data_IF_193762406077
#
_entry.id   IF_193762406077
#
_cell.length_a   1.000
_cell.length_b   1.000
_cell.length_c   1.000
_cell.angle_alpha   90.00
_cell.angle_beta   90.00
_cell.angle_gamma   90.00
#
_symmetry.space_group_name_H-M   'P 1'
#
loop_
_entity.id
_entity.type
_entity.pdbx_description
1 polymer ?
#
# COMPACT_ATOMS: atom_id res chain seq x y z
N UNK A 1 2.55 0.38 -14.22
CA UNK A 1 1.81 -0.11 -13.04
C UNK A 1 0.73 0.84 -12.37
N UNK A 2 0.83 2.10 -13.49
CA UNK A 2 -0.85 2.94 -12.81
C UNK A 2 -1.10 3.66 -11.15
N UNK A 3 -0.17 3.26 -10.59
CA UNK A 3 0.54 4.11 -9.12
C UNK A 3 0.18 5.42 -9.24
N UNK A 4 -0.36 5.83 -8.91
CA UNK A 4 -0.97 7.63 -8.73
C UNK A 4 0.07 8.46 -8.01
N UNK A 5 0.40 9.57 -8.66
CA UNK A 5 1.54 9.96 -8.08
C UNK A 5 2.02 10.89 -6.63
N UNK A 6 0.80 10.91 -6.10
CA UNK A 6 0.31 11.05 -4.75
C UNK A 6 0.42 9.89 -3.32
N UNK A 7 1.16 8.43 -4.67
CA UNK A 7 0.82 7.26 -3.78
C UNK A 7 2.34 6.69 -3.99
N UNK A 8 2.94 7.75 -4.58
CA UNK A 8 4.76 7.10 -4.67
C UNK A 8 5.61 6.84 -3.80
N UNK A 9 6.34 5.68 -3.14
CA UNK A 9 6.51 4.75 -2.60
C UNK A 9 8.55 4.69 -3.53
N UNK A 10 9.61 4.35 -2.63
CA UNK A 10 10.59 3.48 -2.85
C UNK A 10 10.79 2.25 -3.61
N UNK A 11 9.71 1.58 -3.77
CA UNK A 11 10.10 0.48 -4.55
C UNK A 11 8.75 -0.04 -4.72
N UNK A 12 8.22 -0.89 -6.25
CA UNK A 12 7.25 -1.77 -6.61
C UNK A 12 7.27 -2.53 -6.70
N UNK A 13 6.23 -3.59 -6.40
CA UNK A 13 6.38 -5.14 -6.83
C UNK A 13 4.61 -5.53 -7.24
N UNK A 14 4.86 -6.49 -7.71
CA UNK A 14 3.46 -7.27 -8.49
C UNK A 14 2.99 -8.53 -7.62
N UNK A 15 2.14 -8.69 -6.68
CA UNK A 15 1.98 -9.59 -6.70
C UNK A 15 0.53 -10.25 -7.19
N UNK A 16 0.43 -11.48 -8.00
CA UNK A 16 -0.32 -11.30 -8.75
C UNK A 16 -0.95 -10.75 -9.70
N UNK A 17 -2.01 -10.34 -10.00
CA UNK A 17 -2.94 -9.10 -10.58
C UNK A 17 -2.28 -7.83 -9.49
N UNK A 18 -2.02 -7.28 -8.50
CA UNK A 18 -2.17 -6.66 -7.76
C UNK A 18 -0.72 -5.84 -7.93
N UNK A 19 -0.80 -4.39 -7.60
CA UNK A 19 0.40 -3.89 -7.46
C UNK A 19 0.43 -3.70 -6.45
N UNK A 20 1.66 -3.43 -5.75
CA UNK A 20 2.14 -3.19 -4.10
C UNK A 20 2.92 -2.01 -4.06
N UNK A 21 2.85 -1.04 -3.33
CA UNK A 21 3.90 0.03 -4.20
C UNK A 21 4.32 0.36 -2.64
N UNK A 22 5.41 0.79 -1.87
CA UNK A 22 6.20 0.65 -0.97
C UNK A 22 5.59 -0.19 0.05
N UNK A 23 5.99 -0.28 1.44
CA UNK A 23 6.11 -0.56 2.30
C UNK A 23 4.95 -0.89 3.11
N UNK A 24 3.53 -1.85 2.40
CA UNK A 24 2.77 -2.61 2.89
C UNK A 24 2.76 -3.46 3.33
N UNK A 25 2.39 -3.80 4.67
CA UNK A 25 1.97 -4.81 5.61
C UNK A 25 1.55 -6.23 4.52
N UNK A 26 2.44 -7.03 4.81
CA UNK A 26 1.89 -8.48 4.22
C UNK A 26 0.35 -8.95 4.91
N UNK A 27 -0.38 -8.67 6.03
CA UNK A 27 -1.90 -9.36 6.34
C UNK A 27 -2.29 -8.36 5.54
N UNK A 28 -1.98 -7.30 5.43
CA UNK A 28 -3.19 -6.18 4.20
C UNK A 28 -3.12 -6.52 2.83
N UNK A 29 -1.69 -7.25 2.31
CA UNK A 29 -1.49 -7.57 1.02
C UNK A 29 -2.84 -8.78 0.79
N UNK A 30 -2.61 -10.03 2.16
CA UNK A 30 -3.38 -10.99 2.03
C UNK A 30 -4.56 -10.95 1.56
N UNK A 31 -5.34 -9.70 2.63
CA UNK A 31 -6.85 -9.15 3.15
C UNK A 31 -6.83 -8.82 1.25
N UNK A 32 -5.94 -8.63 1.12
CA UNK A 32 -6.59 -7.68 -0.52
C UNK A 32 -6.57 -9.04 -1.68
N UNK A 33 -5.41 -10.23 -1.29
CA UNK A 33 -6.04 -11.23 -1.88
C UNK A 33 -7.10 -11.86 -2.17
N UNK A 34 -7.59 -11.91 -0.37
CA UNK A 34 -9.01 -12.67 -0.37
C UNK A 34 -9.92 -12.20 -0.76
N UNK A 35 -10.04 -10.64 -0.77
CA UNK A 35 -11.12 -10.20 -0.86
C UNK A 35 -11.50 -10.08 -2.57
N UNK A 36 -10.55 -9.97 -3.35
CA UNK A 36 -10.96 -10.09 -4.75
C UNK A 36 -11.63 -8.84 -4.96
N UNK A 37 -11.56 -7.77 -4.15
CA UNK A 37 -12.28 -6.47 -4.63
C UNK A 37 -11.99 -5.98 -5.70
N UNK A 38 -13.16 -5.71 -6.59
CA UNK A 38 -13.32 -5.39 -8.04
C UNK A 38 -12.69 -3.70 -8.30
N UNK A 39 -11.98 -3.79 -9.32
CA UNK A 39 -12.06 -2.18 -9.44
C UNK A 39 -10.34 -1.59 -8.85
N UNK A 40 -9.98 -2.59 -7.98
CA UNK A 40 -8.76 -2.42 -7.30
C UNK A 40 -7.30 -2.86 -7.65
N UNK A 41 -6.61 -1.83 -8.40
CA UNK A 41 -5.21 -1.94 -8.94
C UNK A 41 -4.46 -2.80 -7.94
N UNK A 42 -4.38 -2.18 -6.93
CA UNK A 42 -3.00 -2.04 -5.91
C UNK A 42 -3.20 -1.70 -4.66
N UNK A 43 -2.29 -1.67 -3.53
CA UNK A 43 -2.20 -0.87 -2.16
C UNK A 43 -0.89 -0.42 -2.60
N UNK A 44 -0.66 0.85 -1.72
CA UNK A 44 0.06 1.36 -1.49
C UNK A 44 0.36 1.63 -0.12
N UNK A 45 1.72 1.90 0.40
CA UNK A 45 2.29 2.88 1.69
C UNK A 45 2.98 4.08 0.64
N UNK A 46 2.20 5.66 0.73
CA UNK A 46 3.16 6.52 0.16
C UNK A 46 4.34 6.78 1.43
N UNK A 47 5.59 7.72 0.26
CA UNK A 47 6.69 7.56 1.37
C UNK A 47 7.26 6.82 1.86
N UNK A 48 7.92 6.33 2.90
CA UNK A 48 8.82 5.50 3.78
C UNK A 48 8.31 6.08 5.47
N UNK A 49 6.87 5.76 5.67
CA UNK A 49 7.07 6.27 7.36
C UNK A 49 7.46 5.55 8.36
N UNK A 50 8.41 5.74 9.14
CA UNK A 50 9.14 5.23 10.21
C UNK A 50 7.91 4.19 10.85
N UNK A 51 8.52 3.08 11.28
CA UNK A 51 7.66 1.52 11.22
C UNK A 51 7.02 0.97 10.66
N UNK A 52 6.77 1.12 9.11
CA UNK A 52 6.10 0.41 8.61
C UNK A 52 7.06 -0.68 8.51
N UNK A 53 6.92 -2.16 7.56
CA UNK A 53 7.53 -3.20 7.75
C UNK A 53 8.69 -2.73 6.85
N UNK A 54 10.34 -2.74 6.88
CA UNK A 54 11.00 -2.58 6.28
C UNK A 54 11.98 -1.16 6.56
N UNK A 55 10.79 -0.36 7.47
CA UNK A 55 11.21 1.15 8.09
C UNK A 55 11.32 1.16 9.31
N UNK A 56 11.80 -0.10 10.04
CA UNK A 56 11.40 0.23 11.42
C UNK A 56 12.74 0.75 12.73
N UNK A 57 12.15 1.77 12.86
CA UNK A 57 13.26 2.37 13.53
C UNK A 57 13.09 2.55 15.53
N UNK A 58 14.17 2.04 16.15
CA UNK A 58 14.14 2.15 17.17
C UNK A 58 13.33 3.35 17.74
N UNK A 59 12.38 3.03 18.73
CA UNK A 59 11.90 4.20 19.89
C UNK A 59 10.97 5.51 18.58
N UNK A 60 10.47 4.85 17.22
CA UNK A 60 9.77 5.69 16.55
C UNK A 60 8.65 5.03 15.55
N UNK A 61 7.81 5.13 15.32
CA UNK A 61 6.45 5.01 14.96
C UNK A 61 5.35 5.87 14.39
N UNK A 62 5.66 6.38 13.31
CA UNK A 62 4.56 7.56 12.29
C UNK A 62 3.33 6.44 12.09
N UNK A 63 2.25 7.62 12.39
CA UNK A 63 0.88 6.99 11.86
C UNK A 63 0.89 7.01 10.26
N UNK A 64 0.70 5.80 9.92
CA UNK A 64 0.01 5.70 8.42
C UNK A 64 -1.00 5.21 7.91
N UNK A 65 -1.19 5.72 6.91
CA UNK A 65 -2.38 4.52 5.81
C UNK A 65 -2.10 3.55 4.96
N UNK A 66 -2.59 2.50 4.55
CA UNK A 66 -2.15 2.32 3.66
C UNK A 66 -3.23 2.10 2.37
N UNK A 67 -3.27 2.71 1.20
CA UNK A 67 -4.31 3.28 -0.10
C UNK A 67 -4.44 2.24 -0.94
N UNK A 68 -5.87 1.93 -0.80
CA UNK A 68 -6.09 0.97 -2.39
C UNK A 68 -6.39 2.36 -3.42
N UNK A 69 -5.84 1.77 -4.59
CA UNK A 69 -6.48 2.59 -5.60
C UNK A 69 -6.36 1.32 -7.29
N UNK A 70 -6.90 2.77 -7.54
CA UNK A 70 -7.94 1.50 -8.89
C UNK A 70 -7.43 2.26 -10.14
N UNK A 71 -8.09 1.99 -11.69
CA UNK A 71 -7.85 2.93 -12.44
C UNK A 71 -8.93 3.69 -12.74
N UNK A 72 -9.99 3.56 -12.13
CA UNK A 72 -10.79 5.21 -11.99
C UNK A 72 -11.07 5.34 -10.44
N UNK A 73 -10.94 6.84 -10.14
CA UNK A 73 -11.31 7.46 -9.07
C UNK A 73 -10.14 7.47 -7.94
N UNK A 74 -9.86 8.68 -7.29
CA UNK A 74 -9.46 8.38 -5.89
C UNK A 74 -9.18 7.50 -4.99
N UNK A 75 -7.93 7.54 -4.77
CA UNK A 75 -7.21 6.72 -3.80
C UNK A 75 -8.12 6.35 -2.70
N UNK A 76 -8.28 5.28 -1.98
CA UNK A 76 -9.26 5.26 -0.71
C UNK A 76 -8.24 4.62 0.49
N UNK A 77 -8.63 5.05 1.63
CA UNK A 77 -8.03 4.15 3.02
C UNK A 77 -8.26 2.84 2.63
N UNK A 78 -7.40 1.60 2.76
CA UNK A 78 -7.62 0.50 3.08
C UNK A 78 -7.23 -0.38 4.66
N UNK A 79 -6.25 0.70 5.44
CA UNK A 79 -6.03 -0.03 6.57
C UNK A 79 -5.18 1.29 6.90
N UNK A 80 -5.23 1.62 8.69
CA UNK A 80 -4.70 2.51 9.49
C UNK A 80 -3.41 1.53 10.48
N UNK A 81 -2.23 2.42 10.47
CA UNK A 81 -1.17 1.62 11.32
C UNK A 81 -0.77 3.00 12.21
#
# INVERSE_FOLDING_TARGET
>A
LGVPKSLRSCHTAVAGKYVVEGHVPAADLKRLLAARTPGVLGLAVPDMPAGSPGMEVAGRSDQYAVMSFGASGMPKVFAKH
#
